data_IF_326332320483
#
_entry.id   IF_326332320483
#
_cell.length_a   1.000
_cell.length_b   1.000
_cell.length_c   1.000
_cell.angle_alpha   90.00
_cell.angle_beta   90.00
_cell.angle_gamma   90.00
#
_symmetry.space_group_name_H-M   'P 1'
#
loop_
_entity.id
_entity.type
_entity.pdbx_description
1 polymer ?
#
# COMPACT_ATOMS: atom_id res chain seq x y z
N UNK A 1 19.27 -35.25 -48.64
CA UNK A 1 17.96 -34.31 -47.94
C UNK A 1 18.47 -33.47 -46.80
N UNK A 2 18.54 -32.15 -46.36
CA UNK A 2 18.72 -31.48 -45.32
C UNK A 2 17.25 -31.84 -44.59
N UNK A 3 17.38 -31.72 -43.66
CA UNK A 3 15.88 -31.99 -42.50
C UNK A 3 16.20 -30.58 -41.53
N UNK A 4 16.05 -29.67 -41.93
CA UNK A 4 15.10 -28.11 -41.43
C UNK A 4 15.15 -28.65 -39.40
N UNK A 5 15.39 -28.62 -38.63
CA UNK A 5 15.06 -28.85 -37.18
C UNK A 5 15.05 -27.22 -36.71
N UNK A 6 13.40 -26.93 -37.20
CA UNK A 6 13.36 -25.88 -36.53
C UNK A 6 13.28 -25.97 -34.65
N UNK A 7 14.10 -25.71 -34.14
CA UNK A 7 14.52 -24.95 -32.72
C UNK A 7 12.96 -23.75 -32.34
N UNK A 8 12.00 -24.23 -31.71
CA UNK A 8 10.86 -23.36 -31.78
C UNK A 8 11.74 -22.62 -29.68
N UNK A 9 12.06 -22.12 -29.82
CA UNK A 9 12.53 -21.28 -28.87
C UNK A 9 11.01 -20.70 -28.29
N UNK A 10 10.63 -21.49 -27.14
CA UNK A 10 9.55 -20.74 -26.31
C UNK A 10 10.53 -20.00 -25.19
N UNK A 11 10.35 -18.75 -25.57
CA UNK A 11 10.68 -17.73 -24.72
C UNK A 11 9.56 -17.27 -23.79
N UNK A 12 9.52 -18.08 -22.49
CA UNK A 12 8.77 -18.59 -21.35
C UNK A 12 9.01 -16.82 -21.38
N UNK A 13 8.16 -15.60 -21.13
CA UNK A 13 8.08 -14.12 -20.61
C UNK A 13 7.80 -14.93 -19.20
N UNK A 14 8.55 -14.83 -18.34
CA UNK A 14 7.98 -14.93 -17.13
C UNK A 14 7.45 -13.29 -16.50
N UNK A 15 6.07 -13.56 -16.53
CA UNK A 15 5.06 -12.31 -16.18
C UNK A 15 5.22 -12.40 -14.49
N UNK A 16 6.53 -12.01 -13.89
CA UNK A 16 6.37 -11.51 -12.35
C UNK A 16 5.22 -10.84 -12.06
N UNK A 17 3.80 -11.40 -11.85
CA UNK A 17 2.46 -10.57 -10.99
C UNK A 17 2.94 -10.39 -9.90
N UNK A 18 3.99 -8.94 -9.70
CA UNK A 18 3.54 -8.27 -8.06
C UNK A 18 2.54 -8.36 -7.67
N UNK A 19 1.79 -9.49 -7.07
CA UNK A 19 1.05 -9.20 -6.16
C UNK A 19 1.31 -8.89 -4.96
N UNK A 20 0.75 -7.45 -4.80
CA UNK A 20 1.08 -6.27 -4.01
C UNK A 20 1.84 -5.30 -4.02
N UNK A 21 1.59 -4.49 -4.82
CA UNK A 21 2.09 -3.24 -4.61
C UNK A 21 3.51 -2.98 -4.80
N UNK A 22 3.58 -1.84 -5.26
CA UNK A 22 5.28 -1.27 -5.45
C UNK A 22 5.35 -0.26 -4.28
N UNK A 23 6.71 -0.47 -3.25
CA UNK A 23 6.78 -0.32 -2.25
C UNK A 23 7.25 1.31 -2.35
N UNK A 24 8.06 1.55 -3.67
CA UNK A 24 9.03 2.97 -3.82
C UNK A 24 7.76 4.21 -3.84
N UNK A 25 6.98 3.09 -5.32
CA UNK A 25 6.11 4.28 -5.41
C UNK A 25 5.20 4.50 -4.29
N UNK A 26 4.43 3.93 -3.61
CA UNK A 26 4.13 3.77 -2.22
C UNK A 26 4.69 5.11 -1.29
N UNK A 27 6.21 4.89 -1.03
CA UNK A 27 6.67 5.82 -0.18
C UNK A 27 6.41 6.98 -1.15
N UNK A 28 7.07 7.67 -2.35
CA UNK A 28 6.51 8.69 -3.40
C UNK A 28 5.09 9.04 -3.05
N UNK A 29 4.75 8.26 -2.81
CA UNK A 29 3.00 8.97 -2.63
C UNK A 29 2.36 9.31 -1.30
N UNK A 30 3.07 8.80 -0.83
CA UNK A 30 2.96 8.72 1.20
C UNK A 30 3.46 10.35 1.45
N UNK A 31 4.91 10.46 0.82
CA UNK A 31 5.94 11.72 1.02
C UNK A 31 4.82 13.01 0.04
N UNK A 32 4.27 12.78 -1.05
CA UNK A 32 3.46 13.54 -2.18
C UNK A 32 2.28 14.23 -0.92
N UNK A 33 1.77 13.14 -0.65
CA UNK A 33 0.43 13.53 0.12
C UNK A 33 0.61 13.80 1.60
N UNK A 34 1.95 13.78 1.83
CA UNK A 34 2.12 14.37 3.52
C UNK A 34 1.57 13.58 4.66
N UNK A 35 1.49 11.98 4.75
CA UNK A 35 0.88 11.30 5.40
C UNK A 35 2.06 10.93 6.70
N UNK A 36 3.09 11.39 6.87
CA UNK A 36 4.11 11.48 7.94
C UNK A 36 3.21 12.34 8.64
N UNK A 37 2.75 13.95 8.25
CA UNK A 37 2.55 15.47 9.23
C UNK A 37 1.43 14.69 10.03
N UNK A 38 0.72 13.55 9.62
CA UNK A 38 0.05 13.53 11.11
C UNK A 38 0.30 11.94 11.60
N UNK A 39 1.42 11.29 11.11
CA UNK A 39 0.97 9.46 11.21
C UNK A 39 2.23 9.12 11.88
N UNK A 40 3.67 10.41 11.86
CA UNK A 40 4.50 10.52 12.25
C UNK A 40 5.55 10.17 10.64
N UNK A 41 7.14 10.20 11.27
CA UNK A 41 7.97 9.97 10.39
C UNK A 41 8.08 8.91 10.22
N UNK A 42 8.29 8.25 11.47
CA UNK A 42 8.12 6.61 10.88
C UNK A 42 6.98 5.87 11.25
N UNK A 43 5.94 6.52 10.86
CA UNK A 43 4.58 5.89 11.34
C UNK A 43 4.32 5.05 12.00
N UNK A 44 4.83 5.46 13.41
CA UNK A 44 4.50 4.75 14.74
C UNK A 44 4.82 5.86 15.81
N UNK A 45 4.66 7.57 15.84
CA UNK A 45 4.95 8.17 16.24
C UNK A 45 3.55 9.19 15.68
N UNK A 46 2.79 8.90 16.15
CA UNK A 46 1.63 10.01 15.55
C UNK A 46 1.61 11.24 16.60
N UNK A 47 1.36 12.42 16.07
CA UNK A 47 1.34 13.58 16.53
C UNK A 47 -0.01 13.93 17.11
N UNK A 48 -1.14 12.74 16.97
CA UNK A 48 -1.96 12.75 18.30
C UNK A 48 -2.31 11.35 18.84
N UNK A 49 -2.60 11.03 19.95
CA UNK A 49 -2.77 9.98 20.24
C UNK A 49 -4.26 9.39 19.53
N UNK A 50 -5.04 10.13 18.98
CA UNK A 50 -6.59 9.13 17.99
C UNK A 50 -6.23 8.87 16.90
N UNK A 51 -4.67 9.17 16.40
CA UNK A 51 -3.86 8.58 14.80
C UNK A 51 -3.62 7.47 14.83
N UNK A 52 -3.61 6.59 14.47
CA UNK A 52 -3.13 5.46 14.26
C UNK A 52 -1.66 5.32 13.73
N UNK A 53 -1.29 4.31 14.46
CA UNK A 53 0.17 3.44 14.13
C UNK A 53 0.27 2.83 12.94
N UNK A 54 0.66 2.81 11.88
CA UNK A 54 0.47 2.51 10.21
C UNK A 54 1.81 1.71 10.14
N UNK A 55 2.64 1.78 10.28
CA UNK A 55 4.23 0.89 9.88
C UNK A 55 3.98 -0.17 10.49
N UNK A 56 4.34 -1.68 10.06
CA UNK A 56 4.12 -2.87 9.58
C UNK A 56 3.01 -3.37 9.90
N UNK A 57 2.16 -2.73 9.63
CA UNK A 57 0.25 -3.78 9.73
C UNK A 57 -0.03 -4.00 8.70
N UNK A 58 -0.72 -5.02 8.46
CA UNK A 58 -1.09 -5.94 7.89
C UNK A 58 -1.79 -5.42 6.66
N UNK A 59 -0.92 -5.49 4.89
CA UNK A 59 -1.29 -4.52 3.64
C UNK A 59 -2.50 -4.63 3.31
N UNK A 60 -3.09 -5.94 3.75
CA UNK A 60 -4.72 -6.17 3.31
C UNK A 60 -6.07 -4.99 3.70
N UNK A 61 -5.39 -4.89 5.35
CA UNK A 61 -5.97 -4.15 6.43
C UNK A 61 -5.97 -2.43 5.94
N UNK A 62 -4.55 -2.45 5.74
CA UNK A 62 -4.38 -1.22 4.83
C UNK A 62 -4.62 -0.72 4.11
N UNK A 63 -4.87 -1.28 3.35
CA UNK A 63 -5.87 -1.35 1.65
C UNK A 63 -7.65 -0.99 1.90
N UNK A 64 -8.19 -2.28 2.84
CA UNK A 64 -9.30 -1.89 3.38
C UNK A 64 -9.21 -0.89 3.70
N UNK A 65 -8.89 -0.32 5.05
CA UNK A 65 -8.88 0.73 5.66
C UNK A 65 -8.85 2.05 4.58
N UNK A 66 -8.07 2.11 3.63
CA UNK A 66 -8.19 3.49 2.62
C UNK A 66 -8.98 3.17 1.85
N UNK A 67 -9.47 2.62 1.55
CA UNK A 67 -10.83 2.04 0.46
C UNK A 67 -12.23 2.35 1.40
N UNK A 68 -12.26 2.25 2.29
CA UNK A 68 -13.37 2.38 3.52
C UNK A 68 -13.12 4.00 3.76
N UNK A 69 -12.82 4.64 3.61
CA UNK A 69 -12.40 6.13 4.01
C UNK A 69 -12.82 6.62 2.25
N UNK A 70 -11.90 5.81 1.01
CA UNK A 70 -12.49 5.96 0.12
C UNK A 70 -14.28 6.34 -0.16
N UNK A 71 -14.92 5.51 0.05
CA UNK A 71 -16.10 5.39 0.45
C UNK A 71 -16.76 6.48 1.47
N UNK A 72 -16.23 6.77 2.10
CA UNK A 72 -16.77 7.93 3.43
C UNK A 72 -18.08 7.42 4.07
N UNK A 73 -18.88 8.16 3.83
CA UNK A 73 -20.67 7.83 4.29
C UNK A 73 -20.91 6.96 3.98
N UNK A 74 -21.27 6.09 2.98
CA UNK A 74 -21.61 5.36 1.90
C UNK A 74 -21.14 4.37 2.95
N UNK A 75 -22.07 3.33 2.66
CA UNK A 75 -21.79 2.00 3.10
C UNK A 75 -20.89 0.68 3.17
N UNK A 76 -20.35 0.36 4.35
CA UNK A 76 -19.44 -0.13 4.86
C UNK A 76 -17.63 0.72 4.49
N UNK A 77 -18.45 1.86 4.78
CA UNK A 77 -16.96 3.20 4.79
C UNK A 77 -17.08 3.46 6.23
N UNK A 78 -15.98 4.59 6.11
CA UNK A 78 -15.39 5.13 7.34
C UNK A 78 -15.35 6.69 7.10
N UNK A 79 -16.27 7.49 7.78
CA UNK A 79 -16.56 8.87 7.85
C UNK A 79 -15.57 9.73 9.07
N UNK A 80 -14.10 9.67 8.62
CA UNK A 80 -13.62 10.74 9.08
C UNK A 80 -13.07 11.93 8.01
N UNK A 81 -12.84 12.77 8.59
CA UNK A 81 -13.25 13.94 7.15
C UNK A 81 -11.48 14.07 6.78
N UNK A 82 -10.52 14.50 7.55
CA UNK A 82 -9.46 14.18 7.35
C UNK A 82 -8.71 13.31 6.18
N UNK A 83 -9.16 11.68 6.81
CA UNK A 83 -8.71 10.80 5.93
C UNK A 83 -9.65 10.54 4.46
N UNK A 84 -10.56 11.10 5.03
CA UNK A 84 -11.38 10.94 3.66
C UNK A 84 -11.01 12.24 2.45
N UNK A 85 -10.68 13.06 2.97
CA UNK A 85 -9.80 13.90 1.99
C UNK A 85 -8.72 13.43 1.41
N UNK A 86 -7.85 12.85 2.37
CA UNK A 86 -6.79 12.84 2.39
C UNK A 86 -6.16 11.46 0.97
N UNK A 87 -7.52 10.20 0.87
CA UNK A 87 -7.37 9.27 0.14
C UNK A 87 -8.24 9.52 -1.27
N UNK A 88 -9.09 10.79 -1.17
CA UNK A 88 -9.77 11.05 -2.73
C UNK A 88 -8.80 11.03 -3.99
N UNK A 89 -7.96 11.76 -3.57
CA UNK A 89 -7.08 12.12 -5.30
C UNK A 89 -6.07 9.79 -5.47
N UNK A 90 -6.14 9.39 -4.18
CA UNK A 90 -5.62 7.97 -4.52
C UNK A 90 -6.44 6.56 -5.40
N UNK A 91 -5.77 6.38 -6.39
CA UNK A 91 -6.41 5.64 -7.12
C UNK A 91 -6.41 3.92 -6.49
N UNK A 92 -6.87 3.08 -6.67
CA UNK A 92 -6.66 1.45 -6.09
C UNK A 92 -5.23 1.02 -6.01
N UNK A 93 -5.00 1.31 -7.24
CA UNK A 93 -2.93 1.27 -7.45
C UNK A 93 -1.97 1.81 -6.17
N UNK A 94 -2.70 3.05 -6.54
CA UNK A 94 -1.70 3.73 -5.71
C UNK A 94 -1.89 3.42 -3.73
N UNK A 95 -3.58 3.11 -3.57
CA UNK A 95 -3.76 2.68 -2.08
C UNK A 95 -3.28 1.35 -1.61
N UNK A 96 -2.85 0.59 -2.61
CA UNK A 96 -2.19 -0.74 -2.78
C UNK A 96 -0.50 -0.81 -2.53
N UNK A 97 0.24 0.44 -3.21
CA UNK A 97 1.58 0.72 -3.49
C UNK A 97 2.08 1.86 -1.93
N UNK A 98 0.99 2.53 -1.34
CA UNK A 98 1.04 3.49 -0.26
C UNK A 98 0.77 1.38 0.93
N UNK A 99 -0.10 1.30 0.81
CA UNK A 99 0.03 0.15 1.53
C UNK A 99 0.83 -1.05 2.09
N UNK A 100 1.88 -1.23 0.65
CA UNK A 100 2.91 -2.44 0.40
C UNK A 100 4.13 -1.61 0.99
N UNK A 101 4.14 0.12 0.87
CA UNK A 101 5.32 0.66 1.34
C UNK A 101 5.42 0.49 3.30
N UNK A 102 4.07 0.81 3.50
CA UNK A 102 3.91 1.15 5.29
C UNK A 102 4.06 -0.08 6.00
N UNK A 103 3.17 -1.15 5.18
CA UNK A 103 3.54 -2.85 5.99
C UNK A 103 5.33 -2.99 5.54
N UNK A 104 6.10 -2.78 5.03
CA UNK A 104 7.29 -2.90 4.50
C UNK A 104 8.34 -2.17 6.22
N UNK A 105 7.60 -1.35 6.57
CA UNK A 105 8.45 -0.24 7.50
C UNK A 105 8.34 -1.17 8.92
N UNK A 106 9.20 -1.06 9.77
CA UNK A 106 9.64 -1.49 11.20
C UNK A 106 8.24 -1.02 11.98
N UNK A 107 7.24 -2.32 12.76
CA UNK A 107 6.45 -1.93 13.77
C UNK A 107 6.89 -1.64 15.24
N UNK A 108 5.75 -1.10 15.50
CA UNK A 108 6.35 -1.33 17.28
C UNK A 108 5.92 -2.37 18.05
N UNK A 109 5.13 -3.15 17.87
CA UNK A 109 4.84 -4.32 17.95
C UNK A 109 5.74 -5.53 17.50
N UNK A 110 6.65 -5.47 18.77
CA UNK A 110 7.37 -7.00 18.56
C UNK A 110 6.87 -7.67 19.68
N UNK A 111 6.65 -9.27 18.89
CA UNK A 111 6.17 -10.51 19.20
C UNK A 111 7.51 -11.33 19.92
N UNK A 112 7.65 -11.27 20.71
CA UNK A 112 8.46 -11.71 21.67
C UNK A 112 7.75 -13.28 21.87
N UNK A 113 8.23 -14.05 20.99
CA UNK A 113 8.48 -15.36 21.35
C UNK A 113 9.26 -16.14 22.31
#
# INVERSE_FOLDING_TARGET
MKKLIIALFCSAVSFSATAGGNIANGKALAEKYSCAACHGKDYNSPIDPSYPKLAGQHKDYLEHALIAYKRGDAPNGRSNAIMVGQVKPLSNKDIADISAYLHSLPGSLVLKR
#
